data_IF_510552186852
#
_entry.id   IF_510552186852
#
_cell.length_a   1.000
_cell.length_b   1.000
_cell.length_c   1.000
_cell.angle_alpha   90.00
_cell.angle_beta   90.00
_cell.angle_gamma   90.00
#
_symmetry.space_group_name_H-M   'P 1'
#
loop_
_entity.id
_entity.type
_entity.pdbx_description
1 polymer ?
#
# COMPACT_ATOMS: atom_id res chain seq x y z
N UNK A 1 -2.67 -6.25 22.67
CA UNK A 1 -1.82 -5.67 22.68
C UNK A 1 -2.24 -4.38 21.91
N UNK A 2 -1.96 -3.10 22.50
CA UNK A 2 -2.45 -1.52 22.28
C UNK A 2 -1.22 -0.79 21.10
N UNK A 3 -1.55 -0.65 20.06
CA UNK A 3 -1.08 0.56 19.13
C UNK A 3 -0.10 1.50 19.69
N UNK A 4 1.36 1.85 19.51
CA UNK A 4 1.89 2.46 20.32
C UNK A 4 1.78 3.97 19.92
N UNK A 5 1.95 5.06 20.67
CA UNK A 5 1.46 6.33 19.98
C UNK A 5 2.56 6.96 18.60
N UNK A 6 3.56 6.61 18.43
CA UNK A 6 4.30 6.73 17.29
C UNK A 6 3.49 5.99 15.80
N UNK A 7 2.68 4.95 16.18
CA UNK A 7 2.14 4.27 14.99
C UNK A 7 0.70 4.63 14.38
N UNK A 8 -0.01 5.48 15.88
CA UNK A 8 -1.54 6.53 15.51
C UNK A 8 -0.83 7.55 14.95
N UNK A 9 0.16 8.31 15.35
CA UNK A 9 0.63 9.53 14.24
C UNK A 9 1.09 9.10 13.18
N UNK A 10 1.49 8.02 12.84
CA UNK A 10 2.10 7.29 11.92
C UNK A 10 0.50 7.30 10.64
N UNK A 11 -0.14 6.95 11.06
CA UNK A 11 -1.55 6.62 10.60
C UNK A 11 -2.27 8.22 10.15
N UNK A 12 -2.06 8.61 11.76
CA UNK A 12 -2.44 10.41 11.09
C UNK A 12 -2.04 11.24 9.60
N UNK A 13 -0.75 10.87 9.86
CA UNK A 13 0.04 11.34 9.08
C UNK A 13 -0.05 10.95 7.32
N UNK A 14 0.02 9.56 7.64
CA UNK A 14 -0.03 9.14 6.36
C UNK A 14 -1.83 9.32 5.60
N UNK A 15 -2.65 9.34 6.03
CA UNK A 15 -3.99 9.82 6.13
C UNK A 15 -4.26 11.53 4.98
N UNK A 16 -3.38 12.21 5.39
CA UNK A 16 -3.32 13.44 4.85
C UNK A 16 -2.92 13.32 3.85
N UNK A 17 -2.48 11.88 3.08
CA UNK A 17 -2.02 12.10 1.53
C UNK A 17 -2.24 10.70 0.69
N UNK A 18 -2.72 10.28 1.72
CA UNK A 18 -2.77 8.48 1.06
C UNK A 18 -4.51 8.12 1.72
N UNK A 19 -4.78 7.43 0.69
CA UNK A 19 -6.16 6.46 1.08
C UNK A 19 -5.98 5.87 2.03
N UNK A 20 -6.12 5.10 3.42
CA UNK A 20 -5.97 3.93 3.86
C UNK A 20 -6.96 3.25 4.11
N UNK A 21 -6.14 1.76 3.60
CA UNK A 21 -7.67 0.66 3.73
C UNK A 21 -6.74 -0.55 5.15
N UNK A 22 -7.63 -1.11 5.48
CA UNK A 22 -7.25 -1.88 6.93
C UNK A 22 -8.04 -3.70 5.99
N UNK A 23 -7.32 -4.64 5.87
CA UNK A 23 -7.54 -5.61 5.46
C UNK A 23 -6.84 -6.82 5.95
N UNK A 24 -8.16 -7.27 6.55
CA UNK A 24 -7.52 -8.42 8.05
C UNK A 24 -8.01 -10.00 7.63
N UNK A 25 -7.57 -10.85 7.91
CA UNK A 25 -7.76 -12.60 7.87
C UNK A 25 -8.46 -12.63 9.19
N UNK A 26 -9.61 -13.39 9.56
CA UNK A 26 -10.01 -14.31 10.24
C UNK A 26 -11.39 -14.03 10.79
N UNK A 27 -12.35 -14.17 11.85
CA UNK A 27 -13.62 -14.50 11.69
C UNK A 27 -14.00 -12.91 11.92
N UNK A 28 -15.04 -12.77 11.46
CA UNK A 28 -16.01 -11.84 11.74
C UNK A 28 -15.91 -10.53 12.87
N UNK A 29 -16.40 -12.03 13.96
CA UNK A 29 -16.52 -11.26 15.26
C UNK A 29 -14.71 -11.25 15.74
N UNK A 30 -14.30 -11.42 16.22
CA UNK A 30 -12.83 -11.30 16.64
C UNK A 30 -12.06 -10.21 15.85
N UNK A 31 -12.32 -10.31 14.76
CA UNK A 31 -11.55 -9.11 13.82
C UNK A 31 -12.01 -7.74 14.48
N UNK A 32 -13.68 -7.51 14.59
CA UNK A 32 -14.19 -6.55 14.54
C UNK A 32 -14.21 -6.08 16.11
N UNK A 33 -14.25 -7.24 17.26
CA UNK A 33 -13.60 -7.03 18.74
C UNK A 33 -12.32 -6.10 18.61
N UNK A 34 -11.77 -7.13 18.20
CA UNK A 34 -10.23 -6.11 18.30
C UNK A 34 -10.19 -4.61 17.70
N UNK A 35 -10.59 -4.11 16.46
CA UNK A 35 -11.03 -3.13 16.09
C UNK A 35 -11.43 -2.24 16.86
N UNK A 36 -12.54 -2.42 17.72
CA UNK A 36 -13.50 -1.50 18.42
C UNK A 36 -12.32 -1.37 19.35
N UNK A 37 -11.96 -2.47 20.22
CA UNK A 37 -10.99 -2.20 21.67
C UNK A 37 -9.88 -1.47 21.47
N UNK A 38 -9.35 -1.86 20.19
CA UNK A 38 -8.05 -0.80 19.48
C UNK A 38 -8.47 0.88 18.93
N UNK A 39 -10.05 1.06 18.75
CA UNK A 39 -10.74 2.52 18.32
C UNK A 39 -9.81 2.78 16.86
N UNK A 40 -9.22 1.44 16.31
CA UNK A 40 -8.59 1.57 15.06
C UNK A 40 -9.68 2.06 14.07
N UNK A 41 -11.04 2.06 13.72
CA UNK A 41 -11.69 2.11 12.35
C UNK A 41 -11.62 3.87 12.04
N UNK A 42 -11.14 4.55 12.84
CA UNK A 42 -11.20 6.15 12.90
C UNK A 42 -9.72 6.32 11.76
N UNK A 43 -8.83 4.98 11.67
CA UNK A 43 -7.74 5.61 10.77
C UNK A 43 -7.69 5.35 9.36
N UNK A 44 -8.99 4.40 9.03
CA UNK A 44 -8.85 3.91 7.53
C UNK A 44 -10.00 4.26 6.84
N UNK A 45 -10.05 4.89 5.81
CA UNK A 45 -11.42 4.98 4.98
C UNK A 45 -11.97 3.86 4.34
N UNK A 46 -11.63 2.66 4.22
CA UNK A 46 -12.08 1.23 4.25
C UNK A 46 -11.59 0.29 5.19
N UNK A 47 -11.98 -0.31 5.63
CA UNK A 47 -11.98 -1.61 6.53
C UNK A 47 -12.56 -3.05 6.21
N UNK A 48 -12.04 -3.97 5.59
CA UNK A 48 -12.05 -5.10 5.44
C UNK A 48 -12.02 -5.98 6.42
N UNK A 49 -13.21 -7.24 6.72
CA UNK A 49 -12.70 -8.66 7.37
C UNK A 49 -12.68 -9.71 6.23
N UNK A 50 -11.82 -10.86 5.97
CA UNK A 50 -12.29 -11.88 5.48
C UNK A 50 -13.60 -12.69 5.95
N UNK A 51 -13.67 -12.86 7.23
CA UNK A 51 -14.93 -13.57 7.89
C UNK A 51 -15.90 -12.86 7.40
N UNK A 52 -16.04 -11.76 7.07
CA UNK A 52 -17.68 -11.00 6.05
C UNK A 52 -17.21 -11.44 4.58
N UNK A 53 -16.44 -11.99 3.87
CA UNK A 53 -16.38 -11.86 2.62
C UNK A 53 -16.12 -13.22 2.21
N UNK A 54 -16.47 -13.68 1.03
CA UNK A 54 -16.21 -15.59 0.56
C UNK A 54 -14.58 -15.48 0.19
N UNK A 55 -13.90 -14.61 0.58
CA UNK A 55 -12.35 -14.47 0.25
C UNK A 55 -11.87 -13.55 1.28
N UNK A 56 -10.35 -14.48 1.64
CA UNK A 56 -9.11 -13.95 2.20
C UNK A 56 -7.95 -13.64 1.75
N UNK A 57 -7.10 -12.86 2.03
CA UNK A 57 -5.87 -13.32 1.74
C UNK A 57 -4.78 -13.97 1.68
N UNK A 58 -4.26 -14.89 0.39
CA UNK A 58 -3.95 -14.28 -0.33
C UNK A 58 -4.70 -13.99 -1.98
N UNK A 59 -5.78 -14.34 -1.47
CA UNK A 59 -6.77 -14.17 -2.62
C UNK A 59 -7.65 -12.92 -3.59
N UNK A 60 -6.48 -12.52 -4.71
CA UNK A 60 -6.51 -11.20 -5.39
C UNK A 60 -8.39 -10.51 -5.20
N UNK A 61 -9.35 -11.29 -5.05
CA UNK A 61 -10.86 -10.48 -4.95
C UNK A 61 -11.01 -9.94 -3.78
N UNK A 62 -9.68 -9.99 -2.59
CA UNK A 62 -10.35 -8.87 -1.39
C UNK A 62 -9.57 -7.88 -1.78
N UNK A 63 -8.46 -7.98 -2.21
CA UNK A 63 -7.94 -6.83 -2.91
C UNK A 63 -8.34 -5.62 -4.08
N UNK A 64 -8.88 -6.44 -4.94
CA UNK A 64 -10.01 -5.42 -5.42
C UNK A 64 -11.04 -5.36 -5.03
N UNK A 65 -11.62 -5.58 -4.06
CA UNK A 65 -12.71 -5.12 -3.47
C UNK A 65 -12.35 -4.40 -2.61
N UNK A 66 -11.09 -4.33 -1.95
CA UNK A 66 -10.41 -2.63 -1.38
C UNK A 66 -10.18 -1.60 -1.98
N UNK A 67 -9.65 -2.04 -3.27
CA UNK A 67 -9.75 -0.79 -4.19
C UNK A 67 -11.10 -0.27 -4.82
N UNK A 68 -11.68 -1.29 -5.68
CA UNK A 68 -13.48 -0.40 -5.70
C UNK A 68 -14.12 0.31 -4.35
N UNK A 69 -14.00 -0.35 -3.21
CA UNK A 69 -14.53 1.14 -2.13
C UNK A 69 -13.97 1.71 -2.05
N UNK A 70 -12.60 1.97 -2.49
CA UNK A 70 -11.33 3.36 -2.45
C UNK A 70 -12.31 4.08 -3.60
N UNK A 71 -12.38 3.73 -4.58
CA UNK A 71 -12.28 4.04 -6.37
C UNK A 71 -10.96 4.23 -6.87
N UNK A 72 -9.60 3.01 -6.79
CA UNK A 72 -8.45 3.28 -6.87
C UNK A 72 -7.97 1.92 -7.69
N UNK A 73 -7.75 2.07 -8.78
CA UNK A 73 -6.72 1.33 -9.62
C UNK A 73 -6.02 0.23 -8.51
N UNK A 74 -5.75 -1.15 -9.13
CA UNK A 74 -4.83 -1.92 -8.06
C UNK A 74 -2.96 -1.40 -8.11
N UNK A 75 -2.75 -0.81 -9.22
CA UNK A 75 -1.55 -0.31 -9.49
C UNK A 75 -1.34 1.12 -9.02
N UNK A 76 -2.02 1.53 -7.95
CA UNK A 76 -1.89 2.82 -7.68
C UNK A 76 -1.91 2.49 -5.74
N UNK A 77 -2.10 0.89 -5.71
CA UNK A 77 -2.30 0.85 -4.29
C UNK A 77 -0.45 -0.26 -4.11
N UNK A 78 -0.61 0.24 -2.80
CA UNK A 78 1.01 -0.56 -1.98
C UNK A 78 0.32 -1.49 -0.87
N UNK A 79 0.45 -2.74 -0.79
CA UNK A 79 -0.06 -3.48 0.14
C UNK A 79 1.84 -3.76 1.23
N UNK A 80 1.19 -3.73 2.33
CA UNK A 80 2.24 -3.68 3.73
C UNK A 80 1.74 -4.38 4.45
N UNK A 81 2.09 -5.37 4.83
CA UNK A 81 1.86 -6.42 5.94
C UNK A 81 3.67 -7.39 6.49
N UNK A 82 3.11 -8.14 7.43
CA UNK A 82 3.72 -9.26 7.82
C UNK A 82 4.17 -10.59 7.37
N UNK A 83 3.16 -11.10 6.18
CA UNK A 83 2.70 -12.71 6.27
C UNK A 83 3.51 -12.46 4.19
N UNK A 84 4.33 -12.95 4.42
CA UNK A 84 4.74 -13.46 2.82
C UNK A 84 3.74 -14.17 2.16
N UNK A 85 3.36 -14.92 2.54
CA UNK A 85 1.91 -16.34 1.88
C UNK A 85 0.66 -15.79 1.71
N UNK A 86 0.70 -14.49 2.41
CA UNK A 86 -1.31 -13.85 2.32
C UNK A 86 -0.79 -12.28 1.77
N UNK A 87 -0.22 -11.62 2.37
CA UNK A 87 0.04 -9.84 2.46
C UNK A 87 0.75 -9.91 1.15
N UNK A 88 1.39 -10.15 0.87
CA UNK A 88 2.94 -10.22 -0.30
C UNK A 88 2.49 -11.22 -1.28
N UNK A 89 1.93 -12.06 -1.26
CA UNK A 89 1.81 -13.39 -2.62
C UNK A 89 0.48 -12.93 -3.30
N UNK A 90 -0.59 -12.14 -2.31
CA UNK A 90 -1.85 -11.58 -2.37
C UNK A 90 -1.99 -9.75 -3.05
N UNK A 91 -1.03 -9.23 -2.69
CA UNK A 91 -0.61 -8.06 -3.53
C UNK A 91 0.11 -8.23 -4.43
N UNK A 92 0.84 -9.42 -4.79
CA UNK A 92 1.49 -9.55 -6.40
C UNK A 92 0.70 -9.98 -7.39
N UNK A 93 -0.41 -10.88 -6.36
CA UNK A 93 -1.34 -11.64 -7.97
C UNK A 93 -3.00 -10.63 -8.09
N UNK A 94 -2.85 -9.16 -7.17
CA UNK A 94 -3.36 -8.42 -7.20
C UNK A 94 -3.21 -7.41 -8.28
N UNK A 95 -1.67 -7.70 -8.91
CA UNK A 95 -1.12 -6.69 -9.25
C UNK A 95 -0.98 -5.27 -8.84
N UNK A 96 -1.10 -5.18 -7.47
CA UNK A 96 -0.65 -4.19 -6.62
C UNK A 96 0.71 -3.58 -7.67
N UNK A 97 0.78 -2.23 -7.51
CA UNK A 97 1.66 -1.09 -7.66
C UNK A 97 2.98 -1.51 -6.77
N UNK A 98 3.03 -1.84 -5.43
CA UNK A 98 4.07 -1.82 -4.61
C UNK A 98 3.12 -3.25 -3.36
N UNK A 99 4.12 -3.92 -3.13
CA UNK A 99 4.38 -4.57 -1.74
C UNK A 99 5.52 -4.50 -0.62
N UNK A 100 5.16 -4.38 0.19
CA UNK A 100 5.89 -3.72 1.36
C UNK A 100 6.04 -5.12 2.61
N UNK A 101 7.19 -5.81 3.09
CA UNK A 101 6.90 -6.66 3.91
C UNK A 101 7.73 -5.91 5.13
N UNK A 102 6.69 -6.24 6.63
CA UNK A 102 7.41 -5.67 7.61
C UNK A 102 8.15 -7.08 8.12
N UNK A 103 8.70 -7.12 8.37
CA UNK A 103 9.75 -8.53 8.85
C UNK A 103 11.26 -8.16 9.84
N UNK A 104 10.39 -8.58 11.44
CA UNK A 104 11.62 -7.95 12.14
C UNK A 104 12.80 -9.37 12.27
N UNK A 105 12.20 -10.46 11.59
CA UNK A 105 13.46 -11.57 11.17
C UNK A 105 14.05 -11.53 9.89
N UNK A 106 15.18 -11.77 9.31
CA UNK A 106 15.58 -11.63 8.31
C UNK A 106 15.43 -13.06 7.90
N UNK A 107 14.44 -13.74 7.90
CA UNK A 107 13.94 -15.56 7.27
C UNK A 107 14.29 -15.29 5.88
N UNK A 108 14.69 -16.18 5.23
CA UNK A 108 15.10 -16.31 4.04
C UNK A 108 14.22 -16.64 2.83
N UNK A 109 14.44 -16.19 1.79
CA UNK A 109 13.27 -15.90 0.81
C UNK A 109 12.29 -16.76 0.19
N UNK A 110 10.90 -16.67 0.54
CA UNK A 110 9.83 -17.23 -0.33
C UNK A 110 10.53 -17.16 -1.73
N UNK A 111 9.55 -17.94 -3.15
CA UNK A 111 10.01 -17.43 -4.39
C UNK A 111 8.93 -16.34 -4.70
N UNK A 112 8.20 -15.62 -3.90
CA UNK A 112 7.20 -14.50 -4.15
C UNK A 112 8.38 -13.13 -3.39
N UNK A 113 9.03 -12.43 -4.32
CA UNK A 113 10.26 -11.42 -3.66
C UNK A 113 8.99 -10.42 -3.27
N UNK A 114 9.00 -9.67 -1.93
CA UNK A 114 8.52 -8.16 -2.24
C UNK A 114 9.17 -7.12 -2.35
N UNK A 115 8.83 -6.04 -2.97
CA UNK A 115 9.25 -5.02 -3.46
C UNK A 115 10.02 -4.24 -2.84
N UNK A 116 9.78 -4.39 -1.28
CA UNK A 116 10.75 -3.41 -0.19
C UNK A 116 10.12 -4.28 1.06
N UNK A 117 11.52 -4.46 1.98
CA UNK A 117 11.54 -5.10 3.21
C UNK A 117 11.35 -4.08 4.33
N UNK A 118 10.82 -3.83 5.15
CA UNK A 118 11.45 -2.88 6.41
C UNK A 118 11.36 -3.95 7.42
N UNK A 119 11.97 -2.82 8.84
CA UNK A 119 11.92 -4.10 9.96
C UNK A 119 10.88 -3.57 10.61
N UNK A 120 10.85 -1.54 11.28
CA UNK A 120 9.59 -1.52 11.58
C UNK A 120 8.86 -0.49 10.64
N UNK A 121 7.53 -0.52 11.38
CA UNK A 121 6.43 0.05 10.55
C UNK A 121 6.81 1.74 10.39
N UNK A 122 7.43 2.21 11.44
CA UNK A 122 7.51 3.43 11.36
C UNK A 122 8.82 3.78 10.40
N UNK A 123 9.91 2.97 9.86
CA UNK A 123 10.55 3.13 8.33
C UNK A 123 9.83 3.60 6.81
N UNK A 124 8.55 3.40 6.98
CA UNK A 124 7.50 3.75 6.50
C UNK A 124 7.71 5.23 6.15
N UNK A 125 8.21 6.15 6.80
CA UNK A 125 8.13 7.45 6.72
C UNK A 125 9.04 7.90 5.99
N UNK A 126 10.32 7.19 5.27
CA UNK A 126 11.33 7.66 4.73
C UNK A 126 11.07 6.93 3.35
N UNK A 127 9.98 5.98 2.71
CA UNK A 127 10.02 5.52 1.88
C UNK A 127 8.93 5.61 0.69
N UNK A 128 8.03 6.08 1.55
CA UNK A 128 6.86 6.85 1.04
C UNK A 128 6.60 8.29 1.38
N UNK A 129 7.08 9.14 -0.11
CA UNK A 129 7.17 10.34 0.95
C UNK A 129 6.04 11.38 0.71
N UNK A 130 5.99 12.19 1.64
CA UNK A 130 5.09 13.38 1.63
C UNK A 130 5.09 13.65 -0.30
N UNK A 131 3.81 14.07 -0.64
CA UNK A 131 3.89 15.32 -1.45
C UNK A 131 4.73 15.73 -2.11
N UNK A 132 4.48 17.08 -0.57
CA UNK A 132 5.35 17.85 -0.59
C UNK A 132 6.82 17.77 -0.48
N UNK A 133 7.67 16.54 -0.79
CA UNK A 133 8.72 16.46 -0.82
C UNK A 133 9.16 15.80 -2.20
N UNK A 134 8.31 15.89 -3.61
CA UNK A 134 8.39 15.22 -4.59
C UNK A 134 8.30 16.30 -5.52
N UNK A 135 7.86 17.21 -5.10
CA UNK A 135 8.13 18.74 -6.18
C UNK A 135 9.48 19.60 -5.90
N UNK A 136 10.50 19.15 -5.14
CA UNK A 136 11.77 19.52 -5.11
C UNK A 136 12.96 19.18 -6.20
N UNK A 137 12.51 18.06 -7.21
CA UNK A 137 13.52 17.42 -7.43
C UNK A 137 12.92 17.05 -8.90
N UNK A 138 12.19 17.51 -9.02
CA UNK A 138 11.89 17.19 -10.77
C UNK A 138 12.25 19.03 -11.60
N UNK A 139 12.52 19.98 -10.73
CA UNK A 139 13.32 21.15 -11.76
C UNK A 139 14.38 21.14 -11.96
N UNK A 140 15.21 20.67 -12.07
CA UNK A 140 17.12 20.97 -11.87
C UNK A 140 17.68 20.14 -12.97
N UNK A 141 16.95 19.11 -14.29
CA UNK A 141 18.11 18.90 -14.94
C UNK A 141 16.77 18.49 -16.07
N UNK A 142 16.45 19.22 -16.91
CA UNK A 142 15.68 18.86 -18.34
C UNK A 142 16.02 20.20 -19.17
N UNK A 143 16.60 21.44 -19.10
CA UNK A 143 16.96 22.13 -19.75
C UNK A 143 18.19 21.51 -20.89
N UNK A 144 17.94 21.94 -22.17
CA UNK A 144 18.86 21.61 -23.21
C UNK A 144 18.70 20.12 -24.00
N UNK A 145 17.85 19.81 -24.91
CA UNK A 145 18.19 19.22 -26.20
C UNK A 145 16.96 19.60 -26.82
N UNK A 146 17.59 20.51 -28.05
CA UNK A 146 17.35 20.85 -29.52
C UNK A 146 15.92 20.51 -30.03
N UNK A 147 15.38 21.86 -30.54
CA UNK A 147 14.41 21.71 -31.45
C UNK A 147 15.04 21.84 -33.00
N UNK A 148 15.07 20.78 -33.35
CA UNK A 148 15.23 20.67 -35.22
C UNK A 148 15.23 19.45 -35.52
N UNK A 149 14.44 19.51 -36.17
CA UNK A 149 13.74 18.36 -37.23
C UNK A 149 12.18 17.17 -36.87
N UNK A 150 11.02 18.40 -37.38
CA UNK A 150 10.18 17.46 -37.94
C UNK A 150 9.47 18.54 -39.04
N UNK A 151 10.41 19.12 -39.94
CA UNK A 151 9.81 19.07 -41.08
C UNK A 151 9.58 18.23 -42.12
N UNK A 152 8.40 17.68 -42.60
CA UNK A 152 8.47 17.12 -43.92
C UNK A 152 6.96 15.97 -43.98
N UNK A 153 6.17 16.39 -45.02
CA UNK A 153 5.31 15.50 -45.57
C UNK A 153 4.59 14.74 -45.34
N UNK A 154 3.23 14.97 -45.02
CA UNK A 154 1.50 14.35 -45.75
C UNK A 154 0.67 15.25 -46.36
N UNK A 155 1.01 15.43 -47.51
CA UNK A 155 -0.06 15.63 -48.49
C UNK A 155 0.35 15.32 -49.50
N UNK A 156 -0.96 14.17 -50.19
CA UNK A 156 -1.42 14.20 -51.02
C UNK A 156 -2.18 12.42 -50.80
#
# INVERSE_FOLDING_TARGET
MKPSKSVLSLLKRLREHYTLVLITNGTSEHQWEKIRMLKMRKYFDCVLVSGDLPWEKPNPCIFYKACQSVSVKPCECIMIGDKIETDILGGIQANLGGTILLSSSGKKMATSRPHHVIQDILDLGALIPSPSQAHSKVNASLMDLDESSCSSNASR
#
